data_IF_835515109079
#
_entry.id   IF_835515109079
#
_cell.length_a   1.000
_cell.length_b   1.000
_cell.length_c   1.000
_cell.angle_alpha   90.00
_cell.angle_beta   90.00
_cell.angle_gamma   90.00
#
_symmetry.space_group_name_H-M   'P 1'
#
loop_
_entity.id
_entity.type
_entity.pdbx_description
1 polymer ?
#
# COMPACT_ATOMS: atom_id res chain seq x y z
N UNK A 1 16.18 6.07 0.87
CA UNK A 1 15.41 6.51 0.48
C UNK A 1 15.29 5.15 -0.63
N UNK A 2 14.01 4.88 -0.04
CA UNK A 2 13.66 3.60 -0.88
C UNK A 2 11.92 3.36 -1.84
N UNK A 3 11.49 4.97 -1.96
CA UNK A 3 11.09 5.28 -2.75
C UNK A 3 11.32 6.68 -3.69
N UNK A 4 11.75 7.14 -3.28
CA UNK A 4 12.41 8.58 -4.02
C UNK A 4 12.39 8.24 -5.60
N UNK A 5 12.46 8.71 -6.21
CA UNK A 5 13.25 8.43 -7.87
C UNK A 5 12.35 6.95 -8.49
N UNK A 6 11.41 6.45 -7.74
CA UNK A 6 10.47 5.11 -8.06
C UNK A 6 9.28 5.68 -9.31
N UNK A 7 9.50 4.84 -10.30
CA UNK A 7 7.94 4.92 -11.01
C UNK A 7 7.06 3.57 -10.47
N UNK A 8 6.31 3.20 -10.09
CA UNK A 8 5.75 2.26 -9.61
C UNK A 8 4.38 1.71 -10.48
N UNK A 9 3.87 0.43 -10.83
CA UNK A 9 3.17 0.17 -11.33
C UNK A 9 1.95 -0.60 -10.43
N UNK A 10 0.37 -0.52 -10.45
CA UNK A 10 -0.29 -0.84 -9.75
C UNK A 10 0.46 -2.35 -9.11
N UNK A 11 0.18 -2.31 -7.69
CA UNK A 11 0.52 -3.54 -7.05
C UNK A 11 1.03 -3.50 -5.16
N UNK A 12 1.24 -5.12 -5.19
CA UNK A 12 1.34 -4.49 -3.83
C UNK A 12 2.91 -4.63 -3.24
N UNK A 13 3.88 -3.66 -2.27
CA UNK A 13 4.56 -3.01 -2.31
C UNK A 13 5.35 -3.52 -0.73
N UNK A 14 5.87 -4.44 -0.25
CA UNK A 14 6.30 -4.46 0.83
C UNK A 14 8.13 -3.90 1.17
N UNK A 15 7.67 -3.55 2.16
CA UNK A 15 9.02 -2.74 2.89
C UNK A 15 9.84 -3.57 3.51
N UNK A 16 10.80 -4.77 3.08
CA UNK A 16 10.65 -5.81 4.09
C UNK A 16 11.71 -5.42 6.04
N UNK A 17 11.20 -6.98 6.62
CA UNK A 17 11.43 -6.50 8.01
C UNK A 17 12.85 -5.20 8.75
N UNK A 18 12.19 -4.59 9.07
CA UNK A 18 13.43 -3.36 9.49
C UNK A 18 14.02 -1.80 8.91
N UNK A 19 12.98 -1.72 7.49
CA UNK A 19 13.42 -0.85 7.35
C UNK A 19 12.27 0.13 7.06
N UNK A 20 12.01 1.40 7.28
CA UNK A 20 11.73 3.13 7.56
C UNK A 20 11.63 3.34 6.30
N UNK A 21 10.10 2.72 5.94
CA UNK A 21 9.56 3.53 4.49
C UNK A 21 9.77 4.81 4.02
N UNK A 22 11.11 5.40 3.32
CA UNK A 22 11.32 6.60 3.50
C UNK A 22 11.44 7.35 2.35
N UNK A 23 10.93 8.68 1.69
CA UNK A 23 10.69 9.05 0.55
C UNK A 23 11.76 10.26 0.58
N UNK A 24 12.42 10.87 -0.26
CA UNK A 24 13.33 12.32 0.06
C UNK A 24 12.96 13.16 -0.56
N UNK A 25 13.01 15.02 -0.75
CA UNK A 25 12.39 15.42 -1.49
C UNK A 25 13.32 15.39 -2.96
N UNK A 26 14.42 14.91 -3.21
CA UNK A 26 15.64 14.96 -4.29
C UNK A 26 14.71 14.18 -5.78
N UNK A 27 13.94 13.15 -5.51
CA UNK A 27 12.88 12.66 -6.54
C UNK A 27 11.62 12.38 -6.11
N UNK A 28 10.53 12.58 -6.83
CA UNK A 28 9.25 12.08 -6.46
C UNK A 28 8.83 10.65 -6.43
N UNK A 29 8.04 10.21 -5.93
CA UNK A 29 7.52 8.77 -6.21
C UNK A 29 6.30 9.24 -7.32
N UNK A 30 6.57 8.57 -8.36
CA UNK A 30 5.46 8.53 -9.49
C UNK A 30 4.62 6.73 -9.01
N UNK A 31 3.28 7.07 -9.21
CA UNK A 31 2.01 6.09 -9.47
C UNK A 31 2.28 6.02 -10.53
N UNK A 32 2.12 5.45 -11.43
CA UNK A 32 1.52 4.83 -12.80
C UNK A 32 0.90 4.34 -13.39
N UNK A 33 -1.00 4.32 -13.70
CA UNK A 33 -1.63 3.74 -13.63
C UNK A 33 -1.81 2.59 -15.29
N UNK A 34 -0.65 3.15 -16.18
CA UNK A 34 -0.44 2.65 -17.47
C UNK A 34 -2.00 3.05 -18.09
N UNK A 35 -2.89 3.72 -17.92
CA UNK A 35 -4.23 3.29 -18.70
C UNK A 35 -5.39 2.77 -17.59
N UNK A 36 -5.04 1.98 -17.01
CA UNK A 36 -5.60 1.71 -15.84
C UNK A 36 -6.34 2.32 -14.96
N UNK A 37 -8.07 2.65 -15.05
CA UNK A 37 -8.07 3.64 -14.22
C UNK A 37 -8.86 2.80 -12.78
N UNK A 38 -8.84 1.38 -12.83
CA UNK A 38 -9.07 0.39 -11.40
C UNK A 38 -7.71 0.15 -10.83
N UNK A 39 -6.66 0.69 -11.37
CA UNK A 39 -5.36 0.65 -10.86
C UNK A 39 -5.39 0.74 -9.37
N UNK A 40 -4.79 -0.01 -8.63
CA UNK A 40 -4.58 -0.46 -7.54
C UNK A 40 -3.29 -0.47 -6.43
N UNK A 41 -2.82 0.36 -5.69
CA UNK A 41 -1.50 0.37 -4.75
C UNK A 41 -1.22 0.61 -3.75
N UNK A 42 -1.10 -0.32 -3.39
CA UNK A 42 -0.58 -0.96 -1.67
C UNK A 42 0.81 -1.02 -0.94
N UNK A 43 1.00 0.27 -0.27
CA UNK A 43 2.01 -0.10 0.68
C UNK A 43 1.95 -0.66 1.74
N UNK A 44 2.78 -1.59 2.02
CA UNK A 44 2.98 -2.66 3.40
C UNK A 44 4.71 -2.36 3.89
N UNK A 45 4.27 -0.92 4.56
CA UNK A 45 5.56 -0.42 5.66
C UNK A 45 5.55 -1.17 7.07
N UNK A 46 6.74 -2.29 7.09
CA UNK A 46 7.08 -2.81 8.56
C UNK A 46 7.57 -2.48 9.61
N UNK A 47 7.31 -0.45 9.65
CA UNK A 47 8.04 0.28 10.16
C UNK A 47 7.80 1.61 9.70
N UNK A 48 7.89 2.69 10.34
CA UNK A 48 7.68 4.11 10.08
C UNK A 48 7.66 4.32 8.70
N UNK A 49 6.36 5.19 7.88
CA UNK A 49 6.50 5.83 7.05
C UNK A 49 6.90 7.00 7.55
N UNK A 50 8.27 7.92 6.73
CA UNK A 50 8.24 8.90 6.71
C UNK A 50 8.48 9.61 5.18
N UNK A 51 8.12 10.55 5.60
CA UNK A 51 8.23 11.62 3.82
C UNK A 51 8.95 12.71 4.55
N UNK A 52 9.94 13.00 3.39
CA UNK A 52 10.73 14.32 4.27
C UNK A 52 10.16 15.58 3.97
N UNK A 53 10.46 16.73 4.00
CA UNK A 53 10.37 18.10 3.64
C UNK A 53 10.29 18.11 2.17
N UNK A 54 9.09 18.74 1.59
CA UNK A 54 9.27 18.96 0.54
C UNK A 54 9.15 17.28 -0.46
N UNK A 55 8.91 16.34 0.12
CA UNK A 55 8.51 15.25 -0.93
C UNK A 55 7.24 15.48 -1.48
N UNK A 56 7.49 14.39 -2.19
CA UNK A 56 5.88 14.49 -3.36
C UNK A 56 5.70 13.00 -3.94
N UNK A 57 4.28 12.89 -3.95
CA UNK A 57 4.11 11.37 -4.41
C UNK A 57 3.08 12.11 -5.71
N UNK A 58 3.10 11.60 -7.06
CA UNK A 58 2.59 12.35 -8.14
C UNK A 58 1.99 10.92 -9.37
N UNK A 59 0.39 11.20 -9.03
CA UNK A 59 -0.49 9.88 -10.30
C UNK A 59 -0.27 10.18 -11.63
N UNK A 60 0.25 9.36 -12.36
CA UNK A 60 0.07 9.50 -13.60
C UNK A 60 -1.06 8.00 -14.47
N UNK A 61 -1.18 8.96 -15.33
CA UNK A 61 -1.95 7.91 -16.49
C UNK A 61 -3.20 7.36 -16.07
N UNK A 62 -4.12 7.86 -15.04
CA UNK A 62 -5.15 7.35 -14.96
C UNK A 62 -5.35 7.09 -13.64
N UNK A 63 -4.05 7.28 -12.27
CA UNK A 63 -3.88 7.19 -11.37
C UNK A 63 -5.20 7.29 -10.06
N UNK A 64 -5.69 6.98 -9.35
CA UNK A 64 -6.80 7.79 -8.43
C UNK A 64 -5.88 7.72 -6.72
N UNK A 65 -6.20 8.83 -6.20
CA UNK A 65 -5.43 8.56 -5.00
C UNK A 65 -6.45 7.64 -3.78
N UNK A 66 -7.88 7.47 -4.43
CA UNK A 66 -8.69 6.80 -3.59
C UNK A 66 -8.48 5.12 -3.52
N UNK A 67 -7.57 4.76 -4.75
CA UNK A 67 -7.23 3.40 -5.03
C UNK A 67 -5.95 3.21 -4.24
N UNK A 68 -5.47 4.09 -3.45
CA UNK A 68 -3.55 3.97 -2.79
C UNK A 68 -4.05 3.70 -1.87
N UNK A 69 -3.46 2.74 -0.91
CA UNK A 69 -3.71 2.33 0.00
C UNK A 69 -2.41 2.51 1.03
N UNK A 70 -1.99 3.24 2.24
CA UNK A 70 -0.67 2.90 2.88
C UNK A 70 -0.78 1.81 4.33
N UNK A 71 -0.75 0.88 4.78
CA UNK A 71 -0.45 -0.17 5.76
C UNK A 71 0.70 0.02 6.41
N UNK A 72 0.85 1.04 7.93
CA UNK A 72 2.39 0.93 8.57
C UNK A 72 1.69 0.55 9.38
N UNK A 73 2.45 -0.27 10.20
CA UNK A 73 2.93 -0.97 11.69
C UNK A 73 3.60 -0.16 12.48
N UNK A 74 3.37 1.04 12.37
CA UNK A 74 3.86 1.93 13.82
C UNK A 74 3.03 3.79 13.20
N UNK A 75 4.20 4.30 13.23
CA UNK A 75 3.58 6.17 12.68
C UNK A 75 4.45 6.27 11.60
N UNK A 76 3.52 7.17 11.06
CA UNK A 76 3.15 7.94 9.76
C UNK A 76 3.66 9.50 10.38
N UNK A 77 4.86 9.84 9.61
CA UNK A 77 5.37 11.44 9.58
C UNK A 77 5.12 11.82 7.81
N UNK A 78 4.60 13.04 7.93
CA UNK A 78 4.53 13.92 6.33
C UNK A 78 4.85 15.09 6.87
N UNK A 79 6.31 15.12 6.15
CA UNK A 79 7.30 16.07 6.61
C UNK A 79 6.75 17.64 5.88
N UNK A 80 7.35 18.78 6.31
CA UNK A 80 6.47 20.27 6.12
C UNK A 80 6.72 20.40 4.80
N UNK A 81 5.46 21.26 4.05
CA UNK A 81 5.28 21.08 2.91
C UNK A 81 5.08 19.85 1.97
N UNK A 82 5.08 18.98 2.64
CA UNK A 82 5.14 17.24 1.51
C UNK A 82 3.89 17.34 0.95
N UNK A 83 3.61 16.45 -0.27
CA UNK A 83 2.39 16.17 -1.26
C UNK A 83 2.15 14.62 -1.19
N UNK A 84 1.26 14.19 -0.24
CA UNK A 84 0.68 12.94 0.03
C UNK A 84 -0.15 12.70 -0.65
N UNK A 85 -0.42 11.28 -1.41
CA UNK A 85 -1.30 10.88 -2.02
C UNK A 85 -2.12 9.59 -1.43
N UNK A 86 -2.88 9.11 -1.26
CA UNK A 86 -3.79 7.37 -0.65
C UNK A 86 -3.88 7.86 0.50
N UNK A 87 -4.39 6.76 1.10
CA UNK A 87 -4.87 6.53 2.62
C UNK A 87 -3.98 5.79 3.19
N UNK A 88 -3.53 6.47 4.49
CA UNK A 88 -3.06 5.79 5.31
C UNK A 88 -3.63 5.35 6.42
N UNK A 89 -3.43 3.84 6.96
CA UNK A 89 -3.61 3.12 8.05
C UNK A 89 -2.29 3.21 9.34
N UNK A 90 -2.09 3.71 9.79
CA UNK A 90 -1.32 3.53 10.91
C UNK A 90 -1.48 2.81 12.30
N UNK A 91 -0.60 2.10 12.88
CA UNK A 91 -1.03 1.24 14.07
C UNK A 91 -0.79 2.56 15.57
N UNK A 92 0.04 3.36 15.03
CA UNK A 92 0.22 4.21 16.16
C UNK A 92 -0.28 5.53 16.39
N UNK A 93 0.32 6.80 15.40
CA UNK A 93 0.26 7.73 15.37
C UNK A 93 0.22 8.48 14.00
N UNK A 94 -0.03 9.76 13.78
CA UNK A 94 0.36 9.98 12.27
C UNK A 94 0.40 11.79 12.79
N UNK A 95 1.71 12.23 11.92
CA UNK A 95 1.83 13.52 12.21
C UNK A 95 2.05 14.06 10.56
N UNK A 96 1.10 15.23 10.15
CA UNK A 96 1.21 16.00 9.33
C UNK A 96 2.20 17.09 9.51
N UNK A 97 2.95 17.53 9.11
CA UNK A 97 3.98 18.47 9.71
C UNK A 97 3.31 19.85 9.12
N UNK A 98 4.07 21.07 9.03
CA UNK A 98 3.43 22.75 8.62
C UNK A 98 3.46 22.69 6.70
N UNK A 99 1.87 22.53 6.56
CA UNK A 99 1.68 23.13 5.33
C UNK A 99 1.97 21.57 4.37
N UNK A 100 1.85 20.12 4.94
CA UNK A 100 1.81 18.90 4.08
C UNK A 100 0.37 19.02 3.38
N UNK A 101 0.53 18.83 2.27
CA UNK A 101 -1.06 18.36 1.37
C UNK A 101 -0.93 16.99 0.98
N UNK A 102 -2.57 17.08 1.31
CA UNK A 102 -2.86 15.27 1.22
C UNK A 102 -4.25 15.40 0.54
N UNK A 103 -3.97 14.41 -0.24
CA UNK A 103 -4.90 14.20 -1.24
C UNK A 103 -5.59 12.38 -0.26
N UNK A 104 -6.17 12.26 0.22
CA UNK A 104 -6.57 10.79 0.69
C UNK A 104 -7.45 10.74 2.33
N UNK A 105 -6.80 10.22 3.02
CA UNK A 105 -7.50 10.17 4.45
C UNK A 105 -6.07 9.71 5.82
N UNK A 106 -6.17 10.42 6.31
CA UNK A 106 -5.20 9.97 7.67
C UNK A 106 -5.72 9.45 8.74
N UNK A 107 -5.35 7.83 9.24
CA UNK A 107 -6.06 7.07 10.20
C UNK A 107 -4.87 6.59 11.27
N UNK A 108 -5.13 6.87 12.13
CA UNK A 108 -4.10 6.35 12.94
C UNK A 108 -5.42 5.28 14.67
N UNK A 109 -4.61 4.06 14.25
CA UNK A 109 -5.55 2.77 15.22
C UNK A 109 -5.61 3.72 16.96
N UNK A 110 -4.12 3.89 17.44
CA UNK A 110 -4.56 3.64 18.48
C UNK A 110 -3.12 5.15 19.41
N UNK A 111 -3.30 5.88 18.23
CA UNK A 111 -3.05 7.44 18.58
C UNK A 111 -3.73 8.56 17.91
N UNK A 112 -2.89 10.15 18.08
CA UNK A 112 -3.40 11.14 17.82
C UNK A 112 -3.01 11.07 15.89
N UNK A 113 -3.44 11.50 15.31
CA UNK A 113 -3.18 12.68 14.13
C UNK A 113 -3.29 13.83 14.11
N UNK A 114 -1.90 14.21 14.36
CA UNK A 114 -1.50 16.01 15.09
C UNK A 114 -1.48 16.84 13.07
N UNK A 115 -2.33 17.84 13.08
CA UNK A 115 -2.04 18.61 11.61
C UNK A 115 -1.46 19.85 12.15
N UNK A 116 -0.61 20.41 11.44
CA UNK A 116 -0.22 21.84 11.57
C UNK A 116 -0.11 22.69 10.04
N UNK A 117 -1.50 23.43 9.82
CA UNK A 117 -1.77 24.41 8.89
C UNK A 117 -1.76 23.37 7.38
N UNK A 118 -1.99 22.54 7.12
CA UNK A 118 -2.83 21.30 6.50
C UNK A 118 -3.91 21.59 6.09
N UNK A 119 -3.39 21.26 4.37
CA UNK A 119 -4.64 21.15 3.68
C UNK A 119 -4.95 19.32 3.00
N UNK A 120 -6.41 19.13 3.46
CA UNK A 120 -7.08 17.73 2.79
C UNK A 120 -7.65 17.46 1.97
N UNK A 121 -7.62 16.96 1.01
CA UNK A 121 -8.20 16.81 0.52
C UNK A 121 -9.13 14.81 0.16
N UNK A 122 -10.56 15.31 0.48
CA UNK A 122 -10.64 13.81 0.46
C UNK A 122 -12.38 13.41 0.07
N UNK A 123 -12.28 13.83 -1.31
CA UNK A 123 -13.73 13.80 -2.40
C UNK A 123 -14.00 12.43 -2.91
N UNK A 124 -14.65 12.64 -3.08
CA UNK A 124 -15.21 11.10 -4.34
C UNK A 124 -14.37 10.55 -5.04
N UNK A 125 -14.05 9.65 -5.10
CA UNK A 125 -12.89 9.41 -6.57
C UNK A 125 -14.42 8.71 -7.52
N UNK A 126 -14.28 9.90 -8.16
CA UNK A 126 -15.00 9.77 -9.94
C UNK A 126 -14.25 9.14 -10.65
N UNK A 127 -14.35 8.23 -11.28
CA UNK A 127 -14.29 8.16 -12.40
C UNK A 127 -14.51 8.54 -13.49
N UNK A 128 -12.98 9.36 -13.97
CA UNK A 128 -13.11 10.30 -15.32
C UNK A 128 -14.13 9.55 -16.02
N UNK A 129 -14.96 9.98 -16.41
CA UNK A 129 -15.88 9.37 -17.76
C UNK A 129 -14.12 8.85 -18.96
N UNK A 130 -14.30 7.40 -19.11
CA UNK A 130 -13.60 7.17 -20.12
C UNK A 130 -14.37 7.70 -21.47
N UNK A 131 -13.89 8.96 -21.94
CA UNK A 131 -14.45 9.10 -23.62
C UNK A 131 -14.28 7.64 -24.51
N UNK A 132 -15.37 7.24 -24.27
CA UNK A 132 -15.28 6.27 -25.62
C UNK A 132 -15.24 7.14 -26.70
N UNK A 133 -14.05 6.75 -27.78
CA UNK A 133 -14.03 7.55 -28.76
C UNK A 133 -15.39 7.07 -29.61
N UNK A 134 -16.72 8.22 -29.78
CA UNK A 134 -17.96 8.00 -30.70
C UNK A 134 -17.33 7.00 -31.90
N UNK A 135 -18.01 6.07 -32.53
CA UNK A 135 -17.56 5.41 -32.97
C UNK A 135 -19.06 5.67 -33.74
N UNK A 136 -18.82 5.88 -35.26
CA UNK A 136 -19.90 6.15 -36.83
C UNK A 136 -20.29 5.40 -36.39
N UNK A 137 -21.91 5.15 -35.96
CA UNK A 137 -23.21 4.77 -35.85
C UNK A 137 -23.17 3.94 -37.29
N UNK A 138 -23.18 2.93 -37.54
CA UNK A 138 -24.17 1.91 -38.51
C UNK A 138 -25.33 0.95 -38.07
N UNK A 139 -26.84 1.35 -38.25
CA UNK A 139 -27.76 0.91 -37.10
C UNK A 139 -27.70 -0.42 -37.65
N UNK A 140 -27.75 -1.65 -36.39
CA UNK A 140 -28.49 -3.07 -36.46
C UNK A 140 -28.72 -3.07 -35.72
N UNK A 141 -30.29 -3.55 -34.82
CA UNK A 141 -30.65 -4.56 -34.44
C UNK A 141 -30.49 -5.03 -32.64
N UNK A 142 -30.94 -4.32 -31.76
CA UNK A 142 -31.82 -4.99 -30.44
C UNK A 142 -30.76 -6.23 -29.76
N UNK A 143 -29.67 -5.30 -29.04
CA UNK A 143 -28.67 -6.42 -28.42
C UNK A 143 -29.13 -6.92 -26.89
N UNK A 144 -29.16 -7.66 -26.14
CA UNK A 144 -29.54 -8.20 -24.68
C UNK A 144 -28.84 -7.43 -23.87
N UNK A 145 -29.27 -6.61 -22.33
CA UNK A 145 -28.29 -5.58 -21.07
C UNK A 145 -27.48 -7.15 -20.76
N UNK A 146 -25.74 -7.41 -21.11
CA UNK A 146 -25.52 -8.08 -20.02
C UNK A 146 -24.57 -6.99 -18.63
N UNK A 147 -25.07 -7.76 -17.71
CA UNK A 147 -24.59 -7.04 -16.36
C UNK A 147 -23.09 -7.95 -15.84
N UNK A 148 -22.39 -7.79 -16.31
CA UNK A 148 -21.13 -8.19 -16.00
C UNK A 148 -20.91 -7.50 -14.77
N UNK A 149 -20.93 -8.75 -13.09
CA UNK A 149 -20.47 -8.71 -12.51
C UNK A 149 -19.41 -9.27 -11.89
N UNK A 150 -17.93 -7.71 -11.93
CA UNK A 150 -16.74 -8.67 -11.50
C UNK A 150 -16.74 -9.31 -10.37
N UNK A 151 -16.57 -10.51 -10.17
CA UNK A 151 -16.35 -10.67 -8.80
C UNK A 151 -15.21 -10.63 -8.29
N UNK A 152 -14.46 -9.51 -7.19
CA UNK A 152 -13.32 -9.36 -7.02
C UNK A 152 -12.53 -10.13 -6.59
N UNK A 153 -10.92 -9.98 -7.14
CA UNK A 153 -10.14 -11.33 -6.46
C UNK A 153 -10.01 -11.20 -5.33
N UNK A 154 -9.65 -12.80 -5.40
CA UNK A 154 -9.10 -13.20 -3.18
C UNK A 154 -8.46 -12.54 -3.02
N UNK A 155 -8.00 -11.68 -2.19
CA UNK A 155 -6.77 -11.21 -1.58
C UNK A 155 -5.66 -12.06 -1.35
N UNK A 156 -4.17 -12.39 -1.37
CA UNK A 156 -3.39 -13.20 -1.23
C UNK A 156 -3.60 -13.62 0.42
N UNK A 157 -3.80 -14.75 0.58
CA UNK A 157 -3.54 -14.87 1.90
C UNK A 157 -1.86 -14.06 2.80
N UNK A 158 -1.53 -12.67 3.08
CA UNK A 158 -0.26 -12.36 3.41
C UNK A 158 -0.13 -12.71 4.94
N UNK A 159 -1.19 -13.03 5.60
CA UNK A 159 -0.48 -13.95 7.23
C UNK A 159 0.14 -15.49 6.80
N UNK A 160 1.34 -16.07 6.75
CA UNK A 160 2.05 -16.53 7.35
C UNK A 160 0.97 -17.23 8.73
N UNK A 161 0.12 -17.55 9.08
CA UNK A 161 -0.36 -17.69 10.99
C UNK A 161 0.92 -18.71 11.79
N UNK A 162 1.33 -18.11 12.37
CA UNK A 162 2.16 -18.73 13.24
C UNK A 162 2.14 -19.46 13.90
N UNK A 163 1.18 -20.68 13.75
CA UNK A 163 1.25 -21.98 13.93
C UNK A 163 2.09 -22.66 12.88
N UNK A 164 2.09 -21.99 11.63
CA UNK A 164 3.62 -22.60 10.23
C UNK A 164 4.50 -22.80 11.34
N UNK A 165 5.49 -21.94 11.74
CA UNK A 165 6.12 -21.66 12.04
C UNK A 165 6.73 -22.59 13.46
N UNK A 166 5.92 -23.00 14.29
CA UNK A 166 5.34 -23.76 15.56
C UNK A 166 5.69 -25.05 15.03
N UNK A 167 5.01 -25.92 13.97
CA UNK A 167 5.20 -26.75 13.40
C UNK A 167 6.53 -27.42 13.01
N UNK A 168 7.50 -25.91 12.31
CA UNK A 168 8.65 -26.35 12.18
C UNK A 168 10.12 -26.67 13.07
N UNK A 169 9.43 -26.20 14.39
CA UNK A 169 10.23 -26.00 15.93
C UNK A 169 9.74 -27.17 16.34
N UNK A 170 8.56 -27.93 16.56
CA UNK A 170 8.39 -29.06 16.57
C UNK A 170 9.13 -29.96 16.23
N UNK A 171 9.42 -30.57 14.88
CA UNK A 171 10.11 -30.98 13.90
C UNK A 171 11.67 -31.52 14.12
N UNK A 172 12.41 -29.97 14.41
CA UNK A 172 13.31 -30.10 15.07
C UNK A 172 13.89 -30.67 16.04
N UNK A 173 13.16 -30.39 17.28
CA UNK A 173 12.92 -31.33 18.31
C UNK A 173 12.97 -32.39 18.02
N UNK A 174 12.44 -33.26 17.83
CA UNK A 174 12.02 -34.49 17.72
C UNK A 174 12.94 -35.41 17.28
N UNK A 175 13.61 -34.81 15.62
CA UNK A 175 14.99 -35.44 15.54
C UNK A 175 16.40 -35.27 15.99
N UNK A 176 16.46 -34.24 16.71
CA UNK A 176 17.26 -33.76 17.83
C UNK A 176 17.21 -35.43 19.50
N UNK A 177 16.07 -35.13 19.51
CA UNK A 177 15.73 -36.53 20.71
C UNK A 177 16.45 -37.79 20.50
N UNK A 178 15.67 -37.81 19.00
CA UNK A 178 16.29 -39.84 18.33
C UNK A 178 17.31 -39.63 18.26
N UNK A 179 18.24 -38.66 17.69
CA UNK A 179 20.08 -38.66 17.84
C UNK A 179 20.44 -38.78 19.30
N UNK A 180 20.43 -38.17 19.89
CA UNK A 180 20.53 -38.49 21.68
C UNK A 180 20.06 -40.28 22.11
N UNK A 181 19.10 -40.16 21.84
CA UNK A 181 18.94 -41.83 22.39
C UNK A 181 20.17 -42.81 21.59
N UNK A 182 20.25 -42.83 20.33
CA UNK A 182 21.42 -43.72 19.87
C UNK A 182 22.41 -43.75 20.07
N UNK A 183 22.58 -42.54 21.05
CA UNK A 183 24.12 -42.12 21.62
C UNK A 183 24.89 -42.66 22.93
N UNK A 184 23.83 -43.05 23.39
CA UNK A 184 23.80 -43.23 24.58
C UNK A 184 23.89 -44.79 25.09
N UNK A 185 23.99 -45.58 23.71
CA UNK A 185 23.58 -47.18 23.77
C UNK A 185 25.42 -48.09 23.79
N UNK A 186 26.67 -47.12 23.65
CA UNK A 186 27.83 -48.03 23.53
C UNK A 186 28.84 -47.24 24.87
N UNK A 187 28.44 -47.07 25.89
CA UNK A 187 29.85 -47.61 27.08
C UNK A 187 29.22 -48.57 27.55
#
# INVERSE_FOLDING_TARGET
NQLGGKTLKSGVYAFGHANTANLTAASPLILDAEGNDEAVFIFQASSDLIMAPGSKVILKNGAKYCRIFWQVTSSATLGTNSTFVGHIFALTSIAAETGANVQGQLLARNGAVTLDHNTLHNGLCVATPTVTPSATVTPTATGKIVTTTVQGGQLPKTSTPLYDLLLLGAVLSLTGVVGWRNRKRFV
#
